data_IF_711089425866
#
_entry.id   IF_711089425866
#
_cell.length_a   1.000
_cell.length_b   1.000
_cell.length_c   1.000
_cell.angle_alpha   90.00
_cell.angle_beta   90.00
_cell.angle_gamma   90.00
#
_symmetry.space_group_name_H-M   'P 1'
#
loop_
_entity.id
_entity.type
_entity.pdbx_description
1 polymer ?
#
# COMPACT_ATOMS: atom_id res chain seq x y z
N UNK A 1 37.38 -17.59 40.97
CA UNK A 1 36.77 -16.66 40.10
C UNK A 1 37.59 -16.60 39.27
N UNK A 2 37.09 -17.59 37.85
CA UNK A 2 37.62 -17.74 36.51
C UNK A 2 38.02 -16.12 35.79
N UNK A 3 39.39 -15.39 35.88
CA UNK A 3 39.51 -14.61 35.17
C UNK A 3 39.17 -14.79 33.70
N UNK A 4 38.82 -14.61 32.63
CA UNK A 4 38.42 -14.44 31.36
C UNK A 4 39.69 -13.50 30.79
N UNK A 5 41.11 -13.76 31.44
CA UNK A 5 42.01 -13.40 30.02
C UNK A 5 41.47 -12.43 28.27
N UNK A 6 41.30 -11.36 28.32
CA UNK A 6 42.02 -10.70 26.97
C UNK A 6 42.30 -11.39 25.87
N UNK A 7 41.00 -11.84 25.46
CA UNK A 7 41.05 -12.80 24.44
C UNK A 7 41.84 -11.68 22.74
N UNK A 8 42.71 -13.04 22.72
CA UNK A 8 43.63 -12.12 21.64
C UNK A 8 42.76 -11.98 20.04
N UNK A 9 42.47 -10.77 20.00
CA UNK A 9 41.59 -10.29 18.83
C UNK A 9 42.76 -9.67 17.84
N UNK A 10 42.73 -10.41 16.38
CA UNK A 10 43.33 -9.43 15.32
C UNK A 10 42.84 -8.70 14.80
N UNK A 11 43.30 -7.91 13.87
CA UNK A 11 43.46 -6.72 13.38
C UNK A 11 42.42 -6.68 12.18
N UNK A 12 41.65 -6.24 11.24
CA UNK A 12 41.45 -6.50 9.77
C UNK A 12 42.76 -6.02 9.08
N UNK A 13 42.88 -7.11 7.89
CA UNK A 13 44.23 -6.71 7.27
C UNK A 13 43.44 -5.66 5.80
N UNK A 14 42.51 -5.09 5.74
CA UNK A 14 41.63 -4.51 4.70
C UNK A 14 42.38 -3.29 5.24
N UNK A 15 42.63 -2.74 6.53
CA UNK A 15 43.24 -1.43 7.00
C UNK A 15 42.27 -0.43 7.82
N UNK A 16 40.94 -1.08 7.93
CA UNK A 16 39.47 -0.23 8.46
C UNK A 16 39.24 0.13 10.04
N UNK A 17 40.86 -1.09 10.91
CA UNK A 17 40.57 -1.13 12.07
C UNK A 17 40.14 -1.18 12.90
N UNK A 18 39.28 -2.50 12.38
CA UNK A 18 38.41 -3.26 12.99
C UNK A 18 38.91 -4.60 13.41
N UNK A 19 38.41 -5.23 14.55
CA UNK A 19 38.61 -6.16 15.10
C UNK A 19 38.40 -7.57 14.68
N UNK A 20 38.76 -8.52 14.24
CA UNK A 20 38.69 -9.57 13.91
C UNK A 20 38.34 -11.34 14.90
N UNK A 21 37.34 -11.78 14.01
CA UNK A 21 36.90 -13.02 15.46
C UNK A 21 37.43 -13.92 15.23
N UNK A 22 37.98 -14.81 16.18
CA UNK A 22 39.13 -15.46 16.52
C UNK A 22 38.23 -17.13 15.61
N UNK A 23 38.89 -17.99 14.24
CA UNK A 23 38.39 -18.97 14.04
C UNK A 23 39.46 -19.98 14.37
N UNK A 24 39.31 -21.03 14.90
CA UNK A 24 39.68 -22.67 15.01
C UNK A 24 41.34 -22.28 15.74
N UNK A 25 41.37 -21.22 16.38
CA UNK A 25 42.24 -20.62 17.51
C UNK A 25 43.11 -20.06 16.83
N UNK A 26 42.78 -19.40 15.13
CA UNK A 26 43.20 -18.06 14.49
C UNK A 26 42.81 -17.14 14.08
N UNK A 27 43.30 -15.59 14.36
CA UNK A 27 42.66 -14.56 14.07
C UNK A 27 42.23 -14.50 12.72
N UNK A 28 40.62 -13.98 12.07
CA UNK A 28 40.42 -14.34 10.59
C UNK A 28 41.52 -13.16 10.40
N UNK A 29 41.74 -12.77 8.80
CA UNK A 29 42.40 -11.93 8.35
C UNK A 29 41.25 -10.77 8.06
N UNK A 30 40.19 -11.20 7.42
CA UNK A 30 38.99 -9.58 7.50
C UNK A 30 38.08 -10.11 8.56
N UNK A 31 37.14 -9.05 8.75
CA UNK A 31 35.63 -9.01 9.32
C UNK A 31 34.67 -9.37 8.30
N UNK A 32 33.33 -9.79 9.07
CA UNK A 32 32.16 -10.33 8.07
C UNK A 32 32.23 -9.41 6.56
N UNK A 33 32.28 -9.56 5.77
CA UNK A 33 31.65 -8.77 4.51
C UNK A 33 32.70 -8.36 4.10
N UNK A 34 34.48 -8.18 4.60
CA UNK A 34 35.26 -8.04 4.20
C UNK A 34 36.15 -8.60 3.55
N UNK A 35 37.09 -8.50 2.44
CA UNK A 35 37.40 -8.99 1.32
C UNK A 35 38.51 -8.72 1.11
N UNK A 36 39.48 -9.08 0.35
CA UNK A 36 40.77 -8.54 -0.62
C UNK A 36 40.64 -7.44 -1.07
N UNK A 37 39.97 -6.69 -0.48
CA UNK A 37 39.58 -5.06 -1.42
C UNK A 37 40.90 -4.49 -2.13
N UNK A 38 40.54 -4.29 -3.46
CA UNK A 38 41.50 -3.67 -3.85
C UNK A 38 41.61 -1.96 -3.35
N UNK A 39 42.87 -1.69 -2.74
CA UNK A 39 43.29 -0.25 -2.16
C UNK A 39 42.66 0.53 -3.00
N UNK A 40 41.61 1.27 -2.08
CA UNK A 40 40.09 1.90 -2.66
C UNK A 40 40.74 3.15 -2.18
N UNK A 41 41.34 3.07 -0.64
CA UNK A 41 42.02 4.08 -0.24
C UNK A 41 42.90 5.28 -0.54
N UNK A 42 43.35 4.56 -1.76
CA UNK A 42 44.15 5.67 -2.78
C UNK A 42 43.29 6.62 -4.11
N UNK A 43 42.34 5.75 -3.88
CA UNK A 43 41.25 6.66 -4.87
C UNK A 43 40.82 7.84 -4.52
N UNK A 44 41.53 8.84 -5.24
CA UNK A 44 40.98 10.11 -5.01
C UNK A 44 39.40 10.52 -5.28
N UNK A 45 39.01 11.12 -3.82
CA UNK A 45 37.48 11.39 -4.06
C UNK A 45 37.48 12.14 -5.01
N UNK A 46 35.94 11.69 -5.17
CA UNK A 46 35.15 12.82 -6.26
C UNK A 46 34.30 13.79 -6.21
N UNK A 47 33.96 14.64 -6.38
CA UNK A 47 33.13 15.54 -6.41
C UNK A 47 31.39 14.78 -6.61
N UNK A 48 30.50 15.43 -5.88
CA UNK A 48 29.12 15.16 -5.62
C UNK A 48 29.04 15.20 -7.21
N UNK A 49 28.33 14.09 -7.55
CA UNK A 49 27.53 14.25 -9.45
C UNK A 49 26.65 15.13 -9.48
N UNK A 50 25.60 15.53 -8.02
CA UNK A 50 24.48 16.25 -8.00
C UNK A 50 24.57 17.94 -8.61
N UNK A 51 26.24 18.10 -8.89
CA UNK A 51 26.63 19.23 -8.92
C UNK A 51 26.54 20.20 -7.84
N UNK A 52 27.26 19.62 -6.72
CA UNK A 52 27.20 20.97 -5.53
C UNK A 52 28.46 21.21 -5.12
N UNK A 53 29.30 20.75 -5.69
CA UNK A 53 30.89 20.83 -5.88
C UNK A 53 31.39 20.79 -4.65
N UNK A 54 30.47 19.85 -3.64
CA UNK A 54 31.11 18.96 -2.66
C UNK A 54 32.26 17.56 -3.02
N UNK A 55 33.04 17.57 -2.06
CA UNK A 55 33.11 16.31 -2.62
C UNK A 55 32.57 15.61 -1.58
N UNK A 56 32.41 14.08 -2.28
CA UNK A 56 31.46 12.73 -1.72
C UNK A 56 32.28 11.56 -1.19
N UNK A 57 31.94 11.47 0.13
CA UNK A 57 32.79 10.56 1.29
C UNK A 57 32.85 9.57 0.45
N UNK A 58 33.62 8.33 1.37
CA UNK A 58 33.72 6.84 0.91
C UNK A 58 32.66 6.10 1.70
N UNK A 59 32.61 4.79 0.65
CA UNK A 59 31.17 4.39 1.36
C UNK A 59 32.45 3.15 2.83
N UNK A 60 31.35 3.17 3.66
CA UNK A 60 32.00 2.58 5.20
C UNK A 60 32.52 0.78 4.35
N UNK A 61 31.44 0.09 3.70
CA UNK A 61 31.58 -1.36 3.90
C UNK A 61 32.54 -1.27 2.61
N UNK A 62 32.81 -0.35 1.23
CA UNK A 62 33.42 -1.06 0.27
C UNK A 62 34.87 0.07 -0.22
N UNK A 63 34.84 0.75 0.84
CA UNK A 63 35.84 2.21 0.79
C UNK A 63 36.19 2.56 -0.56
N UNK A 64 34.98 2.44 -1.60
CA UNK A 64 34.55 3.15 -2.91
C UNK A 64 34.52 4.88 -2.79
N UNK A 65 34.80 5.74 -3.44
CA UNK A 65 34.18 7.05 -2.80
C UNK A 65 32.53 7.02 -3.73
N UNK A 66 31.81 7.44 -3.08
CA UNK A 66 30.55 7.84 -3.14
C UNK A 66 29.96 8.20 -4.20
N UNK A 67 28.92 8.45 -5.20
CA UNK A 67 28.62 9.31 -6.28
C UNK A 67 27.87 10.55 -5.56
N UNK A 68 27.02 10.18 -4.62
CA UNK A 68 27.16 11.39 -3.68
C UNK A 68 27.50 11.53 -2.21
N UNK A 69 27.40 13.25 -1.70
CA UNK A 69 27.32 13.31 -0.78
C UNK A 69 26.03 13.05 -0.18
N UNK A 70 26.54 12.74 1.76
CA UNK A 70 25.20 12.22 2.51
C UNK A 70 24.04 12.66 1.95
N UNK A 71 22.73 12.34 1.72
CA UNK A 71 20.99 12.65 1.57
C UNK A 71 21.35 13.35 0.04
N UNK A 72 22.36 13.76 -0.54
CA UNK A 72 22.01 13.86 -2.25
C UNK A 72 21.97 12.76 -2.90
N UNK A 73 21.62 12.98 -4.42
CA UNK A 73 20.72 12.01 -5.34
C UNK A 73 20.56 12.89 -6.58
N UNK A 74 20.52 11.72 -7.37
CA UNK A 74 20.67 12.37 -9.01
C UNK A 74 19.71 13.55 -9.36
N UNK A 75 18.77 13.92 -8.53
CA UNK A 75 17.84 14.88 -9.09
C UNK A 75 17.72 15.98 -8.19
N UNK A 76 18.92 16.40 -7.57
CA UNK A 76 19.65 17.62 -7.21
C UNK A 76 18.76 17.91 -5.71
N UNK A 77 18.03 17.23 -5.22
CA UNK A 77 17.07 17.64 -4.19
C UNK A 77 17.38 17.71 -2.96
N UNK A 78 18.40 17.82 -2.33
CA UNK A 78 18.97 17.95 -1.32
C UNK A 78 20.46 18.48 -1.18
N UNK A 79 20.77 19.48 -1.86
CA UNK A 79 21.83 20.38 -1.86
C UNK A 79 21.53 21.10 -0.66
N UNK A 80 22.01 20.45 0.77
CA UNK A 80 22.13 21.72 1.58
C UNK A 80 23.04 22.56 1.63
N UNK A 81 23.26 24.07 0.97
CA UNK A 81 23.48 25.10 1.37
C UNK A 81 23.53 25.53 2.50
N UNK A 82 24.47 25.65 3.15
CA UNK A 82 24.26 26.40 4.56
C UNK A 82 23.52 27.56 4.85
N UNK A 83 22.00 27.75 5.31
CA UNK A 83 21.28 29.00 5.58
C UNK A 83 19.90 28.46 4.76
N UNK A 84 19.74 27.63 4.29
CA UNK A 84 18.20 27.25 3.94
C UNK A 84 17.79 26.22 4.35
N UNK A 85 16.62 26.73 5.47
CA UNK A 85 15.65 25.55 6.18
C UNK A 85 15.21 24.81 5.40
N UNK A 86 14.86 23.83 5.11
CA UNK A 86 13.99 22.73 4.69
C UNK A 86 12.56 23.20 4.72
N UNK A 87 12.23 24.03 3.64
CA UNK A 87 10.50 23.96 3.89
C UNK A 87 10.19 22.73 3.06
N UNK A 88 9.68 21.60 3.69
CA UNK A 88 8.99 19.84 2.95
C UNK A 88 8.60 21.08 1.72
N UNK A 89 8.10 20.71 0.48
CA UNK A 89 7.71 20.98 -0.84
C UNK A 89 8.51 22.40 -1.23
N UNK A 90 8.97 21.85 -1.72
CA UNK A 90 9.58 23.36 -3.28
C UNK A 90 8.33 23.61 -3.89
N UNK A 91 7.57 24.32 -3.15
CA UNK A 91 6.08 25.19 -3.66
C UNK A 91 6.54 26.16 -5.49
N UNK A 92 7.92 26.09 -5.35
CA UNK A 92 8.58 26.52 -6.91
C UNK A 92 8.10 25.69 -7.95
N UNK A 93 8.10 24.63 -7.95
CA UNK A 93 7.77 23.50 -8.75
C UNK A 93 6.06 23.00 -9.56
N UNK A 94 4.97 23.99 -8.55
CA UNK A 94 4.27 23.88 -9.26
C UNK A 94 3.58 24.65 -10.20
N UNK A 95 3.57 24.23 -11.44
CA UNK A 95 3.45 25.05 -12.70
C UNK A 95 1.43 24.48 -12.84
N UNK A 96 1.13 25.14 -13.15
CA UNK A 96 -0.75 24.69 -13.31
C UNK A 96 -0.96 23.46 -14.04
N UNK A 97 0.13 23.15 -14.63
CA UNK A 97 0.63 21.85 -15.72
C UNK A 97 0.40 20.81 -14.43
N UNK A 98 1.57 20.89 -13.94
CA UNK A 98 1.85 19.60 -12.64
C UNK A 98 0.62 19.41 -11.57
N UNK A 99 0.12 20.28 -11.02
CA UNK A 99 -0.73 20.55 -10.38
C UNK A 99 -2.75 19.30 -11.20
N UNK A 100 -2.42 20.50 -12.29
CA UNK A 100 -3.67 19.26 -13.40
C UNK A 100 -2.86 18.04 -13.62
N UNK A 101 -1.93 17.42 -14.20
CA UNK A 101 -1.46 16.02 -14.15
C UNK A 101 -1.71 14.95 -12.77
N UNK A 102 -1.32 15.93 -11.79
CA UNK A 102 -1.73 15.11 -10.11
C UNK A 102 -2.90 15.19 -9.85
N UNK A 103 -3.86 16.20 -10.56
CA UNK A 103 -5.38 15.84 -9.94
C UNK A 103 -5.81 14.83 -10.85
N UNK A 104 -5.35 14.33 -11.99
CA UNK A 104 -5.91 13.48 -13.06
C UNK A 104 -5.35 11.98 -12.09
N UNK A 105 -4.18 12.08 -12.07
CA UNK A 105 -3.63 10.65 -11.31
C UNK A 105 -4.19 10.21 -10.20
N UNK A 106 -4.67 11.50 -9.37
CA UNK A 106 -5.08 11.41 -7.92
C UNK A 106 -6.57 10.77 -7.83
N UNK A 107 -7.47 11.33 -8.82
CA UNK A 107 -8.51 10.75 -9.15
C UNK A 107 -8.65 9.28 -9.40
N UNK A 108 -7.92 8.65 -10.13
CA UNK A 108 -8.31 7.14 -10.66
C UNK A 108 -8.71 6.48 -11.76
N UNK A 109 -8.05 5.67 -12.79
CA UNK A 109 -8.92 5.56 -14.19
C UNK A 109 -10.22 5.34 -13.00
N UNK A 110 -11.81 6.21 -13.71
CA UNK A 110 -12.83 5.47 -13.35
C UNK A 110 -13.61 4.83 -13.97
N UNK A 111 -13.68 3.19 -14.13
CA UNK A 111 -13.92 2.43 -15.37
C UNK A 111 -15.24 3.31 -16.08
N UNK A 112 -14.81 3.04 -17.35
CA UNK A 112 -16.29 3.37 -18.37
C UNK A 112 -17.83 2.86 -18.14
N UNK A 113 -18.53 3.16 -18.28
CA UNK A 113 -19.66 2.28 -18.02
C UNK A 113 -19.68 1.22 -19.10
N UNK A 114 -19.35 1.16 -20.45
CA UNK A 114 -19.19 0.05 -21.45
C UNK A 114 -17.54 -0.80 -20.36
N UNK A 115 -16.64 -0.52 -19.37
CA UNK A 115 -16.13 -1.58 -19.13
C UNK A 115 -16.66 -2.26 -17.62
N UNK A 116 -17.66 -1.38 -17.12
CA UNK A 116 -18.56 -1.96 -16.47
C UNK A 116 -19.82 -2.86 -16.53
N UNK A 117 -19.93 -2.76 -17.79
CA UNK A 117 -20.87 -3.50 -18.43
C UNK A 117 -20.26 -5.15 -18.93
N UNK A 118 -18.89 -5.03 -19.10
CA UNK A 118 -18.10 -6.01 -19.45
C UNK A 118 -17.94 -6.81 -18.24
N UNK A 119 -17.42 -6.28 -17.27
CA UNK A 119 -17.12 -6.53 -16.07
C UNK A 119 -18.37 -7.83 -15.61
N UNK A 120 -19.65 -6.97 -15.66
CA UNK A 120 -20.83 -7.13 -15.22
C UNK A 120 -21.42 -8.90 -16.02
N UNK A 121 -20.84 -8.60 -17.20
CA UNK A 121 -21.29 -9.81 -18.16
C UNK A 121 -20.50 -10.97 -18.10
N UNK A 122 -19.09 -11.01 -17.57
CA UNK A 122 -18.10 -11.71 -17.09
C UNK A 122 -18.25 -12.17 -16.02
N UNK A 123 -18.87 -11.44 -14.47
CA UNK A 123 -18.85 -11.82 -13.72
C UNK A 123 -20.37 -12.75 -13.62
N UNK A 124 -21.09 -12.64 -14.24
CA UNK A 124 -23.04 -13.47 -14.56
C UNK A 124 -22.54 -14.72 -15.24
N UNK A 125 -21.70 -14.43 -15.92
CA UNK A 125 -20.78 -16.01 -16.66
C UNK A 125 -20.03 -16.56 -15.91
N UNK A 126 -19.11 -15.79 -14.78
CA UNK A 126 -18.54 -16.58 -14.10
C UNK A 126 -19.93 -17.53 -12.69
N UNK A 127 -20.69 -17.03 -12.16
CA UNK A 127 -21.50 -17.23 -11.42
C UNK A 127 -22.97 -18.46 -12.28
N UNK A 128 -22.98 -18.44 -13.10
CA UNK A 128 -23.65 -19.97 -14.30
C UNK A 128 -22.70 -20.22 -14.34
N UNK A 129 -21.20 -20.51 -14.08
CA UNK A 129 -20.48 -21.74 -14.42
C UNK A 129 -19.77 -22.25 -12.96
N UNK A 130 -20.83 -21.77 -11.66
CA UNK A 130 -20.34 -22.44 -10.15
C UNK A 130 -19.34 -21.87 -10.09
N UNK A 131 -18.35 -20.62 -10.64
CA UNK A 131 -16.82 -20.14 -10.29
C UNK A 131 -17.07 -19.78 -8.78
N UNK A 132 -16.37 -19.07 -7.77
CA UNK A 132 -16.41 -18.28 -6.69
C UNK A 132 -16.19 -17.21 -7.44
N UNK A 133 -16.81 -16.21 -7.15
CA UNK A 133 -16.83 -14.57 -7.17
C UNK A 133 -16.51 -14.10 -6.18
N UNK A 134 -16.34 -14.22 -5.37
CA UNK A 134 -16.28 -13.23 -3.95
C UNK A 134 -15.24 -12.64 -4.15
N UNK A 135 -15.84 -11.02 -3.09
CA UNK A 135 -15.57 -10.38 -2.83
C UNK A 135 -15.49 -10.30 -1.29
N UNK A 136 -14.76 -9.90 -0.34
CA UNK A 136 -14.49 -10.13 0.89
C UNK A 136 -16.27 -9.33 1.47
N UNK A 137 -16.61 -10.10 2.60
CA UNK A 137 -17.43 -9.67 3.28
C UNK A 137 -17.12 -8.72 3.95
N UNK A 138 -18.50 -7.64 4.48
CA UNK A 138 -18.30 -7.10 5.42
C UNK A 138 -18.32 -8.68 6.89
N UNK A 139 -17.76 -7.63 8.00
CA UNK A 139 -17.71 -8.54 9.24
C UNK A 139 -19.14 -9.29 9.87
N UNK A 140 -19.83 -7.81 9.83
CA UNK A 140 -21.40 -8.62 10.32
C UNK A 140 -22.43 -8.85 9.50
N UNK A 141 -22.13 -8.93 7.74
CA UNK A 141 -22.93 -8.84 6.68
C UNK A 141 -23.50 -10.50 7.31
N UNK A 142 -22.28 -11.15 7.06
CA UNK A 142 -22.49 -13.29 7.20
C UNK A 142 -23.41 -13.16 8.59
N UNK A 143 -23.48 -12.97 9.67
CA UNK A 143 -24.38 -13.16 10.56
C UNK A 143 -25.67 -12.88 10.73
N UNK A 144 -25.57 -11.24 10.59
CA UNK A 144 -27.14 -10.60 9.75
C UNK A 144 -27.89 -11.16 8.77
N UNK A 145 -26.89 -11.39 7.53
CA UNK A 145 -27.92 -12.32 6.47
C UNK A 145 -28.12 -13.92 6.78
N UNK A 146 -27.59 -14.70 7.79
CA UNK A 146 -27.72 -15.93 8.03
C UNK A 146 -29.11 -15.76 9.04
N UNK A 147 -28.99 -14.80 9.85
CA UNK A 147 -30.43 -14.79 10.68
C UNK A 147 -31.73 -14.01 10.00
N UNK A 148 -31.65 -13.65 9.32
CA UNK A 148 -32.25 -12.88 7.56
C UNK A 148 -32.96 -14.18 7.10
N UNK A 149 -32.18 -15.24 6.34
CA UNK A 149 -32.56 -16.35 5.83
C UNK A 149 -33.63 -16.97 6.60
N UNK A 150 -33.02 -17.40 7.95
CA UNK A 150 -34.35 -18.06 9.10
C UNK A 150 -35.52 -17.83 9.39
N UNK A 151 -35.89 -16.10 9.46
CA UNK A 151 -36.39 -15.34 10.00
C UNK A 151 -37.32 -15.21 8.65
N UNK A 152 -37.39 -14.92 7.30
CA UNK A 152 -37.92 -15.04 5.76
C UNK A 152 -38.26 -16.21 5.63
N UNK A 153 -37.72 -17.45 6.25
CA UNK A 153 -37.93 -19.16 5.16
C UNK A 153 -37.16 -18.51 4.05
N UNK A 154 -36.70 -18.14 3.49
CA UNK A 154 -36.35 -17.70 2.00
C UNK A 154 -35.06 -17.25 1.70
N UNK A 155 -34.62 -18.43 0.55
CA UNK A 155 -32.89 -17.88 0.54
C UNK A 155 -32.14 -16.63 0.13
N UNK A 156 -31.42 -16.54 0.90
CA UNK A 156 -30.33 -14.94 0.48
C UNK A 156 -29.36 -15.90 -0.40
N UNK A 157 -29.55 -14.80 -1.67
CA UNK A 157 -27.68 -14.53 -2.52
C UNK A 157 -26.78 -13.72 -2.07
N UNK A 158 -25.62 -14.12 -1.52
CA UNK A 158 -24.88 -12.94 -1.21
C UNK A 158 -24.12 -12.21 -2.03
N UNK A 159 -23.77 -11.52 -2.49
CA UNK A 159 -23.18 -10.75 -3.18
C UNK A 159 -23.36 -10.58 -5.03
N UNK A 160 -24.69 -10.45 -4.82
CA UNK A 160 -25.30 -10.75 -5.87
C UNK A 160 -25.18 -9.52 -6.90
N UNK A 161 -24.25 -9.78 -8.78
CA UNK A 161 -24.07 -8.58 -9.19
C UNK A 161 -24.91 -8.00 -9.82
N UNK A 162 -25.25 -6.68 -9.75
CA UNK A 162 -26.14 -6.08 -10.93
C UNK A 162 -25.55 -4.48 -10.95
N UNK A 163 -25.95 -3.94 -11.83
CA UNK A 163 -25.61 -2.73 -12.93
C UNK A 163 -24.07 -2.04 -12.43
N UNK A 164 -23.46 -2.87 -12.46
CA UNK A 164 -21.97 -2.72 -11.91
C UNK A 164 -21.32 -2.82 -10.85
N UNK A 165 -22.29 -3.26 -9.83
CA UNK A 165 -22.15 -3.13 -8.33
C UNK A 165 -22.57 -4.59 -7.68
N UNK A 166 -21.74 -4.72 -6.35
CA UNK A 166 -22.22 -6.31 -5.88
C UNK A 166 -23.23 -5.81 -4.41
N UNK A 167 -24.43 -6.19 -4.48
CA UNK A 167 -25.55 -5.77 -3.35
C UNK A 167 -25.40 -7.32 -2.25
N UNK A 168 -25.16 -6.99 -1.21
CA UNK A 168 -25.06 -7.51 0.13
C UNK A 168 -25.88 -8.72 0.31
N UNK A 169 -27.12 -8.84 0.47
CA UNK A 169 -28.22 -9.99 0.01
C UNK A 169 -29.43 -9.41 -0.82
N UNK A 170 -29.61 -10.40 -1.40
CA UNK A 170 -30.99 -10.83 -2.40
C UNK A 170 -32.00 -12.05 -2.34
N UNK A 171 -33.02 -11.79 -2.16
CA UNK A 171 -34.16 -12.56 -1.98
C UNK A 171 -34.66 -12.56 -3.09
N UNK A 172 -34.41 -13.43 -3.97
CA UNK A 172 -35.68 -13.68 -5.05
C UNK A 172 -36.68 -13.51 -5.36
N UNK A 173 -37.41 -14.07 -4.32
CA UNK A 173 -38.71 -14.29 -3.71
C UNK A 173 -39.73 -13.47 -3.50
N UNK A 174 -39.07 -12.38 -3.06
CA UNK A 174 -39.61 -11.19 -2.32
C UNK A 174 -39.21 -10.10 -3.31
N UNK A 175 -38.37 -10.06 -4.51
CA UNK A 175 -38.18 -9.45 -5.29
C UNK A 175 -36.93 -8.29 -4.34
N UNK A 176 -36.69 -8.34 -3.57
CA UNK A 176 -36.08 -7.97 -2.17
C UNK A 176 -34.12 -7.95 -1.77
N UNK A 177 -33.76 -6.53 -2.52
CA UNK A 177 -32.22 -6.19 -2.13
C UNK A 177 -32.38 -5.93 -0.78
N UNK A 178 -31.36 -6.78 0.18
CA UNK A 178 -30.85 -6.23 1.61
C UNK A 178 -29.65 -5.62 1.86
N UNK A 179 -29.16 -4.45 2.06
CA UNK A 179 -27.55 -4.03 2.21
C UNK A 179 -27.61 -3.19 3.78
N UNK A 180 -26.80 -3.61 4.16
CA UNK A 180 -26.39 -4.03 5.52
C UNK A 180 -25.56 -2.34 5.72
N UNK A 181 -25.87 -1.22 6.33
CA UNK A 181 -25.08 -0.15 6.77
C UNK A 181 -24.39 -0.17 7.32
N UNK A 182 -23.40 -0.15 7.53
CA UNK A 182 -22.34 0.09 9.01
C UNK A 182 -21.93 1.40 9.01
N UNK A 183 -21.48 1.55 10.28
CA UNK A 183 -21.65 3.24 10.30
C UNK A 183 -20.68 4.09 9.93
N UNK A 184 -19.43 3.04 9.41
CA UNK A 184 -18.25 3.80 8.25
C UNK A 184 -18.66 4.68 7.22
N UNK A 185 -19.79 4.25 6.70
CA UNK A 185 -20.11 4.80 5.37
C UNK A 185 -21.35 6.16 5.96
N UNK A 186 -21.35 6.81 6.85
CA UNK A 186 -21.94 7.85 6.82
C UNK A 186 -21.32 9.37 6.40
N UNK A 187 -20.36 9.02 5.66
CA UNK A 187 -19.59 10.56 4.72
C UNK A 187 -20.93 10.79 4.03
N UNK A 188 -21.16 12.19 4.19
CA UNK A 188 -22.22 13.00 3.12
C UNK A 188 -21.89 12.46 1.58
N UNK A 189 -20.32 12.51 1.38
CA UNK A 189 -20.43 11.74 -0.04
C UNK A 189 -20.32 10.30 -0.44
N UNK A 190 -20.70 9.62 0.48
CA UNK A 190 -20.78 8.05 0.41
C UNK A 190 -22.40 7.91 -0.14
N UNK A 191 -23.32 8.51 0.56
CA UNK A 191 -24.42 8.47 0.90
C UNK A 191 -25.02 9.24 -0.82
N UNK A 192 -24.18 10.04 -1.19
CA UNK A 192 -24.97 10.47 -2.53
C UNK A 192 -24.46 9.49 -3.40
N UNK A 193 -23.39 8.94 -3.55
CA UNK A 193 -23.29 7.93 -4.32
C UNK A 193 -23.80 6.33 -4.37
N UNK A 194 -24.05 6.31 -2.96
CA UNK A 194 -24.96 5.22 -2.89
C UNK A 194 -26.45 5.16 -3.66
N UNK A 195 -27.27 6.19 -3.20
CA UNK A 195 -28.85 6.66 -3.74
C UNK A 195 -28.56 6.67 -5.31
N UNK A 196 -27.37 7.05 -5.50
CA UNK A 196 -27.44 7.20 -7.32
C UNK A 196 -26.92 5.51 -7.89
N UNK A 197 -26.22 4.57 -6.97
CA UNK A 197 -26.21 3.42 -6.93
C UNK A 197 -27.36 2.70 -6.76
N UNK A 198 -28.16 2.75 -5.70
CA UNK A 198 -29.34 2.61 -5.42
C UNK A 198 -30.48 2.42 -6.71
N UNK A 199 -30.52 3.79 -7.42
CA UNK A 199 -31.45 4.15 -8.11
C UNK A 199 -31.41 3.39 -9.51
N UNK A 200 -29.99 3.35 -9.87
CA UNK A 200 -29.55 2.62 -11.41
C UNK A 200 -30.10 1.23 -10.89
N UNK A 201 -29.80 0.37 -9.90
CA UNK A 201 -30.08 -1.12 -9.67
C UNK A 201 -31.26 -1.24 -9.79
N UNK A 202 -32.20 -0.28 -9.37
CA UNK A 202 -33.82 0.11 -8.98
C UNK A 202 -34.39 0.30 -10.68
N UNK A 203 -33.74 0.95 -11.82
CA UNK A 203 -34.32 1.38 -12.66
C UNK A 203 -34.02 0.25 -13.95
N UNK A 204 -32.89 -0.70 -13.78
CA UNK A 204 -32.31 -1.84 -14.05
C UNK A 204 -33.20 -2.71 -14.52
N UNK A 205 -32.94 -3.53 -12.70
CA UNK A 205 -34.13 -4.62 -12.38
C UNK A 205 -35.37 -4.45 -11.34
N UNK A 206 -35.99 -3.76 -11.32
CA UNK A 206 -36.97 -2.94 -10.51
C UNK A 206 -37.17 -3.87 -8.77
N UNK A 207 -35.95 -4.19 -8.48
CA UNK A 207 -35.54 -4.77 -7.61
C UNK A 207 -36.08 -3.64 -5.95
N UNK A 208 -36.48 -4.09 -4.66
CA UNK A 208 -36.91 -3.46 -3.79
C UNK A 208 -35.55 -3.76 -3.05
N UNK A 209 -35.44 -2.57 -2.26
CA UNK A 209 -34.32 -2.61 -1.21
C UNK A 209 -34.85 -2.39 0.23
N UNK A 210 -34.22 -2.94 0.94
CA UNK A 210 -33.94 -3.11 2.54
C UNK A 210 -32.62 -3.01 3.12
N UNK A 211 -32.91 -1.58 4.07
CA UNK A 211 -31.59 -1.04 4.28
C UNK A 211 -31.67 -1.50 6.34
N UNK A 212 -30.77 -2.15 6.06
CA UNK A 212 -30.31 -2.27 7.62
C UNK A 212 -29.43 -2.21 8.58
N UNK A 213 -29.82 -0.83 9.53
CA UNK A 213 -28.69 0.10 9.90
C UNK A 213 -28.14 -1.11 11.02
N UNK A 214 -26.99 -0.64 11.47
CA UNK A 214 -25.89 -1.37 12.20
C UNK A 214 -25.09 -0.30 13.47
N UNK A 215 -25.31 -0.58 14.31
CA UNK A 215 -24.23 0.18 15.28
C UNK A 215 -22.65 -0.53 15.12
N UNK A 216 -21.41 -0.36 15.69
CA UNK A 216 -20.15 -0.24 15.56
C UNK A 216 -19.89 -1.67 16.47
N UNK A 217 -21.16 -2.50 16.75
CA UNK A 217 -21.37 -3.55 17.24
C UNK A 217 -22.03 -4.70 16.72
N UNK A 218 -22.85 -4.14 15.64
CA UNK A 218 -23.08 -5.12 14.59
C UNK A 218 -24.51 -5.30 15.20
N UNK A 219 -24.96 -4.56 16.12
CA UNK A 219 -26.97 -4.66 16.46
C UNK A 219 -27.18 -3.50 15.50
N UNK A 220 -28.72 -4.14 15.72
CA UNK A 220 -29.36 -2.89 14.72
C UNK A 220 -30.11 -2.18 15.53
N UNK A 221 -30.10 -0.93 14.70
CA UNK A 221 -30.18 0.74 15.36
C UNK A 221 -31.32 0.91 14.26
N UNK A 222 -32.60 1.09 15.47
CA UNK A 222 -33.86 1.48 14.99
C UNK A 222 -34.13 3.06 14.98
#
# INVERSE_FOLDING_TARGET
MINISSQNKGQCECGCGGETLIFRGKPNRYIHGHNHAKRYDKLPLKQCSCGCGDMAGRNKNSGKPNKYVVGHNDNGAWCFKAGHKPTGHAEHLQTPEIIAKRKISRAGYKATDETKKKQSESLKRAYREGRRTCGVFGYFEKEILDRMELELESKIFRQVFSSGYFVDGFCPELNLVIEIDEPHHRRKADMVSDMIRENQIKSDTGWQFLHVHIDNKGRLVA
#
